data_IF_333391672254
#
_entry.id   IF_333391672254
#
_cell.length_a   1.000
_cell.length_b   1.000
_cell.length_c   1.000
_cell.angle_alpha   90.00
_cell.angle_beta   90.00
_cell.angle_gamma   90.00
#
_symmetry.space_group_name_H-M   'P 1'
#
loop_
_entity.id
_entity.type
_entity.pdbx_description
1 polymer ?
#
# COMPACT_ATOMS: atom_id res chain seq x y z
N UNK A 1 10.01 3.98 21.96
CA UNK A 1 9.91 4.95 20.94
C UNK A 1 10.81 5.12 19.55
N UNK A 2 11.95 5.29 19.68
CA UNK A 2 12.61 5.12 18.27
C UNK A 2 12.54 3.71 17.25
N UNK A 3 12.13 2.65 18.09
CA UNK A 3 11.94 1.51 17.13
C UNK A 3 11.00 1.90 16.39
N UNK A 4 9.50 2.19 17.04
CA UNK A 4 8.16 2.24 16.66
C UNK A 4 7.85 2.65 15.60
N UNK A 5 8.84 4.12 15.85
CA UNK A 5 8.51 5.20 14.91
C UNK A 5 9.10 5.36 13.52
N UNK A 6 10.71 4.01 13.86
CA UNK A 6 11.26 3.41 12.47
C UNK A 6 10.73 2.71 11.59
N UNK A 7 9.63 1.71 12.12
CA UNK A 7 9.52 0.70 11.49
C UNK A 7 7.75 1.36 10.78
N UNK A 8 7.05 2.12 11.53
CA UNK A 8 6.20 2.56 10.84
C UNK A 8 6.80 3.23 9.75
N UNK A 9 8.02 4.27 9.85
CA UNK A 9 8.27 4.97 8.26
C UNK A 9 8.95 3.70 7.06
N UNK A 10 9.19 2.65 7.73
CA UNK A 10 9.87 1.22 6.88
C UNK A 10 8.57 0.76 5.62
N UNK A 11 7.63 0.85 7.13
CA UNK A 11 6.29 0.32 6.12
C UNK A 11 5.78 1.02 5.40
N UNK A 12 5.81 2.35 6.03
CA UNK A 12 4.98 3.51 5.10
C UNK A 12 5.65 3.07 3.57
N UNK A 13 7.23 3.56 3.31
CA UNK A 13 8.19 3.43 2.59
C UNK A 13 7.21 2.35 1.32
N UNK A 14 7.31 0.97 2.05
CA UNK A 14 6.93 -0.21 1.65
C UNK A 14 5.86 0.10 0.84
N UNK A 15 4.44 0.52 1.63
CA UNK A 15 3.30 0.98 1.13
C UNK A 15 2.93 1.79 0.12
N UNK A 16 4.04 3.13 0.06
CA UNK A 16 4.23 3.94 -0.65
C UNK A 16 4.60 3.20 -2.07
N UNK A 17 5.99 2.16 -2.04
CA UNK A 17 6.45 1.49 -2.96
C UNK A 17 5.61 0.55 -3.80
N UNK A 18 4.69 0.51 -3.14
CA UNK A 18 3.49 -0.76 -4.15
C UNK A 18 2.64 -0.15 -4.84
N UNK A 19 2.30 1.57 -4.06
CA UNK A 19 1.09 2.13 -4.77
C UNK A 19 1.96 2.81 -6.16
N UNK A 20 3.00 3.23 -5.79
CA UNK A 20 3.91 4.16 -6.93
C UNK A 20 4.35 3.15 -7.82
N UNK A 21 4.00 1.27 -7.82
CA UNK A 21 4.28 0.61 -8.80
C UNK A 21 2.88 0.23 -9.56
N UNK A 22 2.03 -0.03 -8.57
CA UNK A 22 0.32 0.22 -9.53
C UNK A 22 0.02 1.53 -9.97
N UNK A 23 0.51 2.58 -10.12
CA UNK A 23 -0.03 3.64 -10.49
C UNK A 23 0.81 3.63 -12.13
N UNK A 24 1.60 2.88 -12.53
CA UNK A 24 2.19 2.55 -13.53
C UNK A 24 1.43 1.46 -14.42
N UNK A 25 1.62 0.24 -13.41
CA UNK A 25 0.63 -1.10 -13.79
C UNK A 25 -0.72 -0.86 -14.01
N UNK A 26 -1.38 -0.04 -13.61
CA UNK A 26 -2.94 0.58 -13.84
C UNK A 26 -2.94 0.43 -14.81
N UNK A 27 -2.40 1.52 -15.78
CA UNK A 27 -2.38 1.34 -17.23
C UNK A 27 -2.08 0.32 -18.26
N UNK A 28 -0.94 -0.42 -17.50
CA UNK A 28 -1.14 -2.24 -18.37
C UNK A 28 -2.12 -3.18 -18.09
N UNK A 29 -2.54 -2.95 -16.97
CA UNK A 29 -3.73 -3.44 -16.28
C UNK A 29 -4.99 -3.38 -17.21
N UNK A 30 -5.38 -2.05 -17.23
CA UNK A 30 -6.54 -2.10 -18.49
C UNK A 30 -6.18 -2.04 -19.99
N UNK A 31 -4.96 -1.86 -20.53
CA UNK A 31 -4.72 -2.62 -22.07
C UNK A 31 -5.10 -3.63 -22.13
N UNK A 32 -4.94 -4.75 -21.06
CA UNK A 32 -5.28 -6.27 -21.06
C UNK A 32 -6.96 -6.84 -20.60
N UNK A 33 -7.47 -5.96 -19.73
CA UNK A 33 -8.96 -5.61 -19.50
C UNK A 33 -9.70 -5.77 -20.73
N UNK A 34 -10.66 -6.78 -21.29
CA UNK A 34 -11.89 -6.58 -22.05
C UNK A 34 -12.93 -5.96 -21.70
N UNK A 35 -12.96 -4.96 -22.55
CA UNK A 35 -13.90 -3.96 -22.41
C UNK A 35 -13.64 -2.63 -21.60
N UNK A 36 -12.86 -2.12 -21.55
CA UNK A 36 -12.34 -0.75 -20.91
C UNK A 36 -11.37 0.01 -22.39
N UNK A 37 -10.84 0.67 -22.22
CA UNK A 37 -9.92 1.62 -23.41
C UNK A 37 -8.53 2.04 -21.94
N UNK A 38 -7.39 1.92 -22.31
CA UNK A 38 -5.83 1.97 -21.76
C UNK A 38 -6.67 3.40 -21.30
N UNK A 39 -6.76 4.47 -21.70
CA UNK A 39 -7.20 5.62 -20.90
C UNK A 39 -8.05 5.69 -20.18
N UNK A 40 -9.12 4.44 -19.71
CA UNK A 40 -10.01 4.45 -18.41
C UNK A 40 -9.29 3.45 -17.42
N UNK A 41 -7.78 3.50 -17.02
CA UNK A 41 -7.43 3.09 -16.14
C UNK A 41 -7.44 3.84 -15.05
N UNK A 42 -7.93 5.13 -14.89
CA UNK A 42 -8.17 6.01 -14.06
C UNK A 42 -9.45 5.50 -13.36
N UNK A 43 -10.33 4.58 -14.00
CA UNK A 43 -11.37 3.72 -12.79
C UNK A 43 -10.78 2.86 -11.71
N UNK A 44 -9.83 1.83 -12.63
CA UNK A 44 -9.22 1.36 -11.37
C UNK A 44 -8.40 2.16 -10.21
N UNK A 45 -7.59 3.22 -10.83
CA UNK A 45 -7.25 4.49 -9.29
C UNK A 45 -8.32 4.46 -8.33
N UNK A 46 -10.08 4.79 -9.15
CA UNK A 46 -10.51 6.04 -8.35
C UNK A 46 -11.07 4.53 -7.67
N UNK A 47 -10.93 3.32 -7.87
CA UNK A 47 -11.54 2.07 -7.02
C UNK A 47 -10.57 2.28 -5.70
N UNK A 48 -9.64 2.49 -6.30
CA UNK A 48 -8.60 2.37 -5.04
C UNK A 48 -8.81 3.03 -3.95
N UNK A 49 -8.92 4.09 -4.36
CA UNK A 49 -9.47 5.29 -3.61
C UNK A 49 -10.36 5.24 -2.78
N UNK A 50 -11.46 4.77 -3.59
CA UNK A 50 -12.84 4.54 -2.80
C UNK A 50 -12.45 3.42 -1.72
N UNK A 51 -11.79 2.26 -2.28
CA UNK A 51 -11.78 1.63 -0.81
C UNK A 51 -10.72 1.99 0.03
N UNK A 52 -9.74 2.98 -0.15
CA UNK A 52 -8.97 3.71 1.44
C UNK A 52 -10.28 4.41 1.70
N UNK A 53 -11.12 5.28 1.08
CA UNK A 53 -11.90 5.91 2.03
C UNK A 53 -12.55 5.14 2.71
N UNK A 54 -13.11 3.88 1.79
CA UNK A 54 -13.89 3.06 2.86
C UNK A 54 -13.10 2.58 4.32
N UNK A 55 -12.09 2.29 4.06
CA UNK A 55 -10.85 2.02 4.83
C UNK A 55 -10.62 2.82 6.23
N UNK A 56 -10.24 4.08 5.66
CA UNK A 56 -10.20 5.29 6.56
C UNK A 56 -11.59 5.18 7.48
N UNK A 57 -13.01 5.64 6.92
CA UNK A 57 -14.39 5.71 7.65
C UNK A 57 -14.33 4.16 8.50
N UNK A 58 -13.77 3.24 8.66
CA UNK A 58 -13.58 1.89 8.99
C UNK A 58 -13.38 2.29 10.84
N UNK A 59 -11.39 2.82 10.31
CA UNK A 59 -11.24 3.20 11.11
C UNK A 59 -10.95 4.37 12.09
N UNK A 60 -11.93 5.23 11.21
CA UNK A 60 -12.21 6.44 12.11
C UNK A 60 -13.35 6.12 13.23
N UNK A 61 -14.29 5.24 12.92
CA UNK A 61 -15.59 5.17 13.72
C UNK A 61 -15.30 3.89 14.22
N UNK A 62 -14.52 2.81 14.40
CA UNK A 62 -14.44 1.27 15.01
C UNK A 62 -13.33 0.74 15.34
N UNK A 63 -12.11 1.84 15.31
CA UNK A 63 -10.87 1.37 15.60
C UNK A 63 -9.86 1.88 16.52
N UNK A 64 -11.05 2.43 17.53
CA UNK A 64 -10.29 3.41 18.64
C UNK A 64 -9.36 2.27 19.83
N UNK A 65 -9.92 1.41 19.80
CA UNK A 65 -9.62 0.29 21.16
C UNK A 65 -8.95 -0.94 20.02
N UNK A 66 -8.50 -0.82 18.86
CA UNK A 66 -7.82 -2.05 17.94
C UNK A 66 -6.11 -1.49 17.79
N UNK A 67 -4.99 -2.43 18.29
CA UNK A 67 -3.93 -1.90 18.09
C UNK A 67 -3.59 -1.71 16.60
N UNK A 68 -2.78 -0.75 16.80
CA UNK A 68 -2.15 -0.14 15.37
C UNK A 68 -1.53 -1.21 14.60
N UNK A 69 -0.57 -1.87 15.62
CA UNK A 69 -0.19 -3.31 15.02
C UNK A 69 -0.57 -4.68 14.29
N UNK A 70 -1.88 -4.57 14.72
CA UNK A 70 -2.84 -5.54 14.60
C UNK A 70 -3.51 -5.27 13.01
N UNK A 71 -3.81 -3.94 13.35
CA UNK A 71 -4.14 -3.26 12.34
C UNK A 71 -3.10 -3.51 10.88
N UNK A 72 -2.03 -3.19 11.22
CA UNK A 72 -1.17 -3.13 10.60
C UNK A 72 -0.79 -4.66 10.12
N UNK A 73 -1.11 -5.77 10.47
CA UNK A 73 0.13 -6.70 10.26
C UNK A 73 -2.21 -7.55 9.17
N UNK A 74 -3.16 -7.03 9.38
CA UNK A 74 -4.28 -7.32 8.22
C UNK A 74 -4.18 -6.64 7.50
N UNK A 75 -3.80 -5.13 7.47
CA UNK A 75 -4.07 -4.76 6.54
C UNK A 75 -2.80 -4.74 4.80
N UNK A 76 -1.39 -5.05 5.76
CA UNK A 76 -0.17 -5.74 4.94
C UNK A 76 -0.75 -7.25 4.32
N UNK A 77 -1.50 -8.21 5.09
CA UNK A 77 -2.08 -9.23 4.65
C UNK A 77 -3.26 -9.01 3.87
N UNK A 78 -4.20 -8.40 4.01
CA UNK A 78 -5.40 -8.24 3.09
C UNK A 78 -4.95 -7.43 1.81
N UNK A 79 -3.70 -6.25 1.86
CA UNK A 79 -3.05 -6.16 0.52
C UNK A 79 -2.19 -6.71 -0.29
N UNK A 80 -1.96 -7.65 0.47
CA UNK A 80 -0.97 -8.51 -0.32
C UNK A 80 -2.14 -9.49 -1.34
N UNK A 81 -3.27 -10.27 -0.45
CA UNK A 81 -4.38 -10.96 -1.12
C UNK A 81 -5.15 -10.39 -2.17
N UNK A 82 -5.40 -9.11 -1.96
CA UNK A 82 -5.52 -8.10 -3.04
C UNK A 82 -5.00 -8.02 -4.34
N UNK A 83 -3.46 -7.88 -3.90
CA UNK A 83 -2.39 -8.00 -5.16
C UNK A 83 -2.21 -9.17 -5.51
N UNK A 84 -2.66 -10.22 -5.21
CA UNK A 84 -2.80 -11.57 -5.85
C UNK A 84 -4.03 -11.38 -6.50
N UNK A 85 -4.64 -11.45 -6.08
CA UNK A 85 -6.33 -11.68 -6.52
C UNK A 85 -6.25 -10.44 -8.19
N UNK A 86 -5.24 -9.57 -7.83
CA UNK A 86 -5.29 -8.49 -9.11
C UNK A 86 -4.65 -8.97 -10.25
N UNK A 87 -3.93 -9.76 -9.51
CA UNK A 87 -2.74 -10.52 -10.60
C UNK A 87 -2.83 -11.92 -11.49
N UNK A 88 -4.43 -12.06 -10.98
CA UNK A 88 -5.28 -12.49 -12.14
C UNK A 88 -6.75 -12.23 -12.12
N UNK A 89 -6.48 -11.09 -12.38
CA UNK A 89 -7.68 -10.06 -12.68
C UNK A 89 -7.35 -9.15 -14.17
N UNK A 90 -6.73 -10.02 -14.87
CA UNK A 90 -5.78 -9.35 -15.93
C UNK A 90 -7.26 -9.23 -16.89
N UNK A 91 -8.34 -10.23 -17.35
CA UNK A 91 -9.22 -10.24 -18.26
C UNK A 91 -11.03 -10.06 -17.24
N UNK A 92 -10.70 -9.58 -16.30
CA UNK A 92 -12.09 -9.60 -15.61
C UNK A 92 -12.29 -8.07 -15.27
N UNK A 93 -12.70 -7.42 -15.81
CA UNK A 93 -13.07 -5.94 -14.96
C UNK A 93 -13.32 -5.65 -13.50
N UNK A 94 -14.61 -6.62 -13.09
CA UNK A 94 -15.23 -6.70 -12.10
C UNK A 94 -14.35 -6.96 -11.06
N UNK A 95 -13.31 -8.75 -11.55
CA UNK A 95 -13.27 -8.59 -10.10
C UNK A 95 -11.15 -7.88 -10.18
N UNK A 96 -10.80 -6.75 -11.04
CA UNK A 96 -9.93 -5.70 -11.11
C UNK A 96 -10.70 -4.83 -10.17
N UNK A 97 -11.38 -4.10 -10.27
CA UNK A 97 -12.29 -3.05 -9.34
C UNK A 97 -12.79 -3.69 -8.22
N UNK A 98 -13.14 -4.82 -7.98
CA UNK A 98 -13.13 -5.18 -6.61
C UNK A 98 -11.94 -5.85 -5.65
N UNK A 99 -11.00 -6.24 -6.32
CA UNK A 99 -9.16 -6.24 -6.05
C UNK A 99 -8.89 -4.97 -5.70
N UNK A 100 -8.88 -3.76 -6.36
CA UNK A 100 -8.65 -2.76 -6.32
C UNK A 100 -9.29 -1.53 -5.02
N UNK A 101 -10.48 -1.49 -5.09
CA UNK A 101 -11.43 -1.45 -4.06
C UNK A 101 -10.61 -2.15 -3.03
N UNK A 102 -10.37 -3.15 -2.43
CA UNK A 102 -10.13 -4.32 -1.24
C UNK A 102 -8.54 -3.57 -1.13
N UNK A 103 -7.76 -3.62 -2.19
CA UNK A 103 -6.31 -2.88 -1.82
C UNK A 103 -6.11 -1.57 -1.14
N UNK A 104 -7.14 -0.77 -1.90
CA UNK A 104 -7.07 0.63 -0.62
C UNK A 104 -7.97 0.52 0.28
N UNK A 105 -8.97 -0.31 0.76
CA UNK A 105 -9.32 -0.22 2.04
C UNK A 105 -8.01 -1.13 2.90
N UNK A 106 -7.39 -2.02 2.65
CA UNK A 106 -6.45 -3.04 3.48
C UNK A 106 -5.24 -1.85 3.74
N UNK A 107 -4.86 -0.92 2.39
CA UNK A 107 -3.89 -0.08 2.57
C UNK A 107 -4.11 0.90 3.30
N UNK A 108 -5.39 1.44 3.84
CA UNK A 108 -5.52 2.44 4.84
C UNK A 108 -5.48 1.64 6.19
N UNK A 109 -5.74 0.67 6.55
CA UNK A 109 -5.23 0.02 7.78
C UNK A 109 -3.77 0.05 8.12
N UNK A 110 -2.81 -0.12 7.50
CA UNK A 110 -1.57 -0.06 7.35
C UNK A 110 -1.22 1.71 7.07
N UNK A 111 -1.66 2.24 6.06
CA UNK A 111 -1.14 3.47 6.00
C UNK A 111 -1.21 4.70 6.79
N UNK A 112 -2.55 4.47 7.63
CA UNK A 112 -3.27 5.65 8.34
C UNK A 112 -2.73 5.51 10.78
N UNK A 113 -2.98 4.05 10.49
CA UNK A 113 -1.87 3.70 11.96
C UNK A 113 -0.77 3.80 11.67
N UNK A 114 0.64 3.84 10.87
CA UNK A 114 2.06 3.91 10.49
C UNK A 114 1.97 5.26 10.49
N UNK A 115 1.08 6.23 9.84
CA UNK A 115 1.09 7.66 10.17
C UNK A 115 1.03 8.36 11.62
N UNK A 116 -0.53 7.72 12.25
CA UNK A 116 -0.55 7.78 13.24
C UNK A 116 0.34 7.79 14.90
N UNK A 117 1.10 6.47 14.67
CA UNK A 117 2.47 6.16 15.17
C UNK A 117 3.26 7.26 15.02
N UNK A 118 3.96 7.58 13.84
CA UNK A 118 4.90 8.38 13.56
C UNK A 118 4.59 9.72 14.69
N UNK A 119 3.14 10.31 14.33
CA UNK A 119 3.27 11.59 14.65
C UNK A 119 2.79 11.83 16.26
N UNK A 120 2.12 10.51 17.09
CA UNK A 120 1.98 10.12 18.00
C UNK A 120 3.32 9.93 19.47
N UNK A 121 4.19 9.10 18.78
CA UNK A 121 5.42 8.99 18.75
C UNK A 121 6.64 9.63 19.16
N UNK A 122 6.33 10.54 18.32
CA UNK A 122 7.52 12.02 17.68
C UNK A 122 6.94 13.10 19.06
N UNK A 123 8.09 13.54 19.89
CA UNK A 123 7.85 14.59 20.77
C UNK A 123 8.05 15.74 19.75
N UNK A 124 6.92 16.87 20.58
CA UNK A 124 6.91 18.01 20.07
C UNK A 124 7.94 18.79 18.95
N UNK A 125 9.11 18.81 19.96
CA UNK A 125 9.97 19.38 19.38
C UNK A 125 11.08 19.02 17.88
N UNK A 126 10.88 17.62 18.59
CA UNK A 126 11.60 16.60 17.25
C UNK A 126 10.33 16.58 15.94
N UNK A 127 8.84 17.01 15.67
CA UNK A 127 8.12 16.44 14.78
C UNK A 127 8.28 17.32 13.56
N UNK A 128 8.67 18.41 13.60
CA UNK A 128 9.09 18.80 11.87
C UNK A 128 10.46 17.99 11.35
N UNK A 129 11.30 17.91 12.32
CA UNK A 129 12.30 16.87 11.62
C UNK A 129 12.23 15.19 11.30
N UNK A 130 11.32 14.32 12.29
CA UNK A 130 10.69 13.68 11.62
C UNK A 130 9.86 13.36 10.66
N UNK A 131 9.05 14.34 10.69
CA UNK A 131 8.16 14.75 9.15
C UNK A 131 8.89 14.94 7.97
N UNK A 132 10.07 15.71 8.45
CA UNK A 132 10.78 16.05 7.03
C UNK A 132 11.62 14.95 6.40
N UNK A 133 11.96 14.10 7.18
CA UNK A 133 12.62 12.51 7.09
C UNK A 133 11.59 11.70 6.64
N UNK A 134 10.11 11.80 6.73
CA UNK A 134 9.22 10.87 6.42
C UNK A 134 8.68 11.27 5.03
N UNK A 135 8.57 12.64 5.10
CA UNK A 135 8.40 13.25 3.51
C UNK A 135 9.54 13.00 2.27
N UNK A 136 10.82 13.03 2.98
CA UNK A 136 11.55 12.26 1.89
C UNK A 136 11.55 11.31 1.76
N UNK A 137 11.72 10.16 2.84
CA UNK A 137 11.70 8.79 2.29
C UNK A 137 10.43 8.50 1.71
N UNK A 138 9.03 8.99 1.38
CA UNK A 138 8.14 8.90 1.26
C UNK A 138 8.20 9.05 -0.27
N UNK A 139 8.88 10.13 -0.72
CA UNK A 139 9.03 10.67 -2.35
C UNK A 139 9.73 9.58 -2.90
N UNK A 140 11.46 9.44 -2.37
CA UNK A 140 11.94 8.63 -2.97
C UNK A 140 11.35 7.24 -2.88
N UNK A 141 10.58 6.57 -1.77
CA UNK A 141 9.93 5.12 -2.10
C UNK A 141 8.86 5.76 -3.03
N UNK A 142 8.21 6.42 -4.05
CA UNK A 142 7.62 6.85 -4.82
C UNK A 142 8.26 7.10 -6.16
N UNK A 143 9.48 7.71 -6.04
CA UNK A 143 10.45 7.90 -7.30
C UNK A 143 10.85 6.21 -7.94
N UNK A 144 11.68 5.44 -7.10
CA UNK A 144 11.80 4.42 -7.94
C UNK A 144 11.28 3.68 -8.46
N UNK A 145 9.97 3.26 -7.86
CA UNK A 145 9.14 2.22 -8.91
C UNK A 145 8.76 2.83 -9.93
N UNK A 146 7.63 4.37 -9.99
CA UNK A 146 7.70 4.67 -10.90
C UNK A 146 9.11 4.51 -12.35
N UNK A 147 10.22 4.72 -11.72
CA UNK A 147 10.51 4.20 -12.61
C UNK A 147 11.20 2.88 -13.45
N UNK A 148 11.65 2.05 -12.70
CA UNK A 148 11.30 0.89 -12.68
C UNK A 148 10.05 -0.33 -13.05
N UNK A 149 8.87 0.00 -12.43
CA UNK A 149 7.58 -0.87 -12.70
C UNK A 149 7.38 -1.39 -14.25
N UNK A 150 7.39 -0.25 -15.18
CA UNK A 150 7.06 -1.06 -16.28
C UNK A 150 8.65 -1.38 -16.90
N UNK A 151 9.51 -1.04 -16.79
CA UNK A 151 10.87 -2.26 -17.08
C UNK A 151 10.66 -3.45 -16.28
N UNK A 152 10.27 -3.61 -15.36
CA UNK A 152 9.81 -5.20 -15.16
C UNK A 152 9.26 -5.41 -15.45
N UNK A 153 7.73 -5.07 -15.55
CA UNK A 153 6.57 -5.82 -16.62
C UNK A 153 6.98 -6.11 -17.93
N UNK A 154 8.04 -5.29 -18.61
CA UNK A 154 8.09 -5.60 -19.74
C UNK A 154 9.27 -6.68 -19.57
N UNK A 155 10.32 -7.10 -18.82
CA UNK A 155 10.98 -8.05 -18.80
C UNK A 155 10.30 -9.60 -17.78
N UNK A 156 9.06 -9.25 -16.69
CA UNK A 156 9.11 -10.61 -16.43
C UNK A 156 7.53 -10.75 -16.49
N UNK A 157 6.49 -9.75 -17.41
CA UNK A 157 5.27 -9.65 -16.93
C UNK A 157 4.38 -9.15 -16.32
N UNK A 158 2.97 -8.29 -16.23
CA UNK A 158 2.25 -7.86 -15.43
C UNK A 158 1.80 -8.96 -14.38
N UNK A 159 2.05 -10.22 -14.07
CA UNK A 159 1.19 -10.46 -12.85
C UNK A 159 2.44 -11.10 -12.61
N UNK A 160 3.80 -11.79 -12.67
CA UNK A 160 5.27 -11.88 -11.60
C UNK A 160 5.12 -10.24 -11.32
N UNK A 161 4.71 -9.23 -11.89
CA UNK A 161 5.53 -8.08 -10.88
C UNK A 161 4.50 -7.96 -10.08
N UNK A 162 3.29 -7.71 -9.86
CA UNK A 162 2.22 -8.03 -9.06
C UNK A 162 2.06 -8.94 -7.80
N UNK A 163 2.77 -10.25 -8.16
CA UNK A 163 2.80 -11.14 -7.01
C UNK A 163 4.15 -10.78 -6.28
N UNK A 164 5.11 -9.92 -6.83
CA UNK A 164 6.29 -9.53 -6.18
C UNK A 164 6.04 -8.28 -5.71
N UNK A 165 5.20 -7.37 -5.58
CA UNK A 165 4.63 -6.26 -5.03
C UNK A 165 3.98 -6.85 -3.70
N UNK A 166 3.21 -8.04 -4.18
CA UNK A 166 2.39 -8.90 -2.49
C UNK A 166 3.27 -9.64 -1.61
N UNK A 167 4.74 -10.26 -2.39
CA UNK A 167 6.09 -10.59 -1.18
C UNK A 167 5.97 -9.44 -0.34
N UNK A 168 6.57 -8.23 -1.59
CA UNK A 168 6.92 -6.98 -0.44
C UNK A 168 5.80 -6.11 0.37
N UNK A 169 4.57 -6.26 0.24
CA UNK A 169 3.12 -6.24 1.20
C UNK A 169 3.56 -7.49 2.53
N UNK A 170 3.42 -8.46 2.18
CA UNK A 170 3.56 -9.22 3.13
C UNK A 170 5.35 -9.20 4.11
N UNK A 171 6.19 -8.49 3.67
CA UNK A 171 7.48 -8.43 4.27
C UNK A 171 7.36 -7.15 4.80
N UNK A 172 6.38 -6.18 4.79
CA UNK A 172 6.00 -5.36 5.39
C UNK A 172 5.47 -5.73 7.19
N UNK A 173 4.24 -6.31 6.75
CA UNK A 173 3.39 -6.63 7.98
C UNK A 173 4.41 -7.48 8.66
N UNK A 174 5.14 -8.42 8.01
CA UNK A 174 6.09 -9.84 8.78
C UNK A 174 7.03 -8.87 9.82
N UNK A 175 7.54 -7.89 9.00
CA UNK A 175 8.45 -6.72 9.73
C UNK A 175 8.35 -6.32 10.67
N UNK A 176 7.02 -4.95 10.44
CA UNK A 176 6.85 -4.88 11.54
C UNK A 176 6.26 -5.83 12.60
N UNK A 177 5.45 -6.90 12.70
CA UNK A 177 4.85 -7.97 13.47
C UNK A 177 6.28 -8.48 14.52
N UNK A 178 7.48 -9.16 13.91
CA UNK A 178 8.76 -9.72 14.50
C UNK A 178 8.96 -8.07 15.21
N UNK A 179 9.57 -6.66 15.15
CA UNK A 179 10.18 -5.98 15.75
C UNK A 179 9.24 -5.35 16.89
N UNK A 180 8.07 -5.40 16.61
CA UNK A 180 7.30 -5.17 18.20
C UNK A 180 6.50 -6.78 19.17
N UNK A 181 7.50 -7.47 18.44
CA UNK A 181 6.95 -8.99 19.64
C UNK A 181 8.30 -8.55 20.82
N UNK A 182 9.60 -7.99 20.05
CA UNK A 182 10.73 -7.35 21.22
C UNK A 182 10.55 -7.00 21.78
N UNK A 183 9.21 -5.99 21.83
CA UNK A 183 9.45 -4.49 22.87
C UNK A 183 8.06 -4.85 24.04
#
# INVERSE_FOLDING_TARGET
KNKEVRNALIQLVILFCVFAALAVLAVSLAEQIPGIKADQFGFLLAAGGVGMGIGAFFLGNWAEDLSYRMLSLWGSIGTAIALIALSFSTHNLTLALTSTTSLGLFAALVGIPMQTTIQGQTPPAMRGKVFGLQNNAVNIALSLPLALAGIAETLFGLQPVLLGLSGLAIAGGVLNWYISVET
#
